data_IF_023434424425
#
_entry.id   IF_023434424425
#
_cell.length_a   1.000
_cell.length_b   1.000
_cell.length_c   1.000
_cell.angle_alpha   90.00
_cell.angle_beta   90.00
_cell.angle_gamma   90.00
#
_symmetry.space_group_name_H-M   'P 1'
#
loop_
_entity.id
_entity.type
_entity.pdbx_description
1 polymer ?
#
# COMPACT_ATOMS: atom_id res chain seq x y z
N UNK A 1 -16.28 4.37 -5.43
CA UNK A 1 -14.88 5.14 -5.02
C UNK A 1 -14.59 3.89 -3.44
N UNK A 2 -13.48 3.80 -3.78
CA UNK A 2 -12.99 3.11 -2.49
C UNK A 2 -11.84 3.75 -1.49
N UNK A 3 -11.62 4.05 -0.21
CA UNK A 3 -11.31 4.72 0.77
C UNK A 3 -10.74 3.50 2.24
N UNK A 4 -9.78 3.28 2.09
CA UNK A 4 -8.62 2.49 3.08
C UNK A 4 -8.00 3.34 3.95
N UNK A 5 -8.01 2.76 5.25
CA UNK A 5 -7.55 2.91 6.32
C UNK A 5 -6.06 1.97 5.81
N UNK A 6 -5.08 2.96 7.01
CA UNK A 6 -3.31 2.24 6.88
C UNK A 6 -2.87 2.92 8.30
N UNK A 7 -2.04 1.83 8.66
CA UNK A 7 -1.44 2.23 10.17
C UNK A 7 -0.34 3.47 9.37
N UNK A 8 -0.86 4.51 10.84
CA UNK A 8 0.58 5.55 10.58
C UNK A 8 1.20 6.08 11.38
N UNK A 9 2.30 6.69 11.08
CA UNK A 9 3.21 6.99 12.56
C UNK A 9 4.18 5.53 13.18
N UNK A 10 4.36 5.64 14.37
CA UNK A 10 5.43 4.41 14.88
C UNK A 10 4.20 3.26 14.94
N UNK A 11 3.06 3.27 14.90
CA UNK A 11 2.42 1.55 14.48
C UNK A 11 2.65 1.29 12.99
N UNK A 12 2.25 2.34 11.83
CA UNK A 12 2.81 2.15 10.94
C UNK A 12 4.51 2.09 10.10
N UNK A 13 5.59 2.61 10.58
CA UNK A 13 6.99 2.76 10.20
C UNK A 13 7.95 2.67 11.44
N UNK A 14 7.14 2.35 12.28
CA UNK A 14 8.74 1.86 13.07
C UNK A 14 9.53 0.86 12.35
N UNK A 15 10.87 1.04 13.02
CA UNK A 15 12.03 0.40 12.06
C UNK A 15 13.18 -0.09 13.04
N UNK A 16 13.26 -0.97 13.42
CA UNK A 16 13.92 -1.47 14.92
C UNK A 16 14.60 -2.97 14.29
N UNK A 17 15.84 -3.30 14.90
CA UNK A 17 16.33 -3.98 14.54
C UNK A 17 15.96 -5.52 15.75
N UNK A 18 15.46 -5.04 16.71
CA UNK A 18 15.02 -5.86 17.45
C UNK A 18 13.57 -6.20 17.54
N UNK A 19 13.27 -5.42 16.64
CA UNK A 19 11.41 -6.66 16.15
C UNK A 19 11.82 -7.48 15.31
N UNK A 20 13.03 -7.40 14.25
CA UNK A 20 13.52 -8.61 13.58
C UNK A 20 13.30 -9.77 14.61
N UNK A 21 14.58 -10.11 15.08
CA UNK A 21 14.65 -10.99 16.55
C UNK A 21 12.98 -11.81 16.57
N UNK A 22 12.18 -10.67 17.14
CA UNK A 22 10.60 -11.02 17.89
C UNK A 22 10.07 -12.00 16.95
N UNK A 23 9.56 -11.59 15.64
CA UNK A 23 9.07 -12.13 14.67
C UNK A 23 9.14 -13.24 14.10
N UNK A 24 10.50 -13.56 13.63
CA UNK A 24 11.07 -14.64 12.97
C UNK A 24 11.53 -14.29 11.58
N UNK A 25 12.65 -15.12 10.71
CA UNK A 25 13.05 -14.94 9.54
C UNK A 25 11.92 -14.52 8.46
N UNK A 26 11.95 -14.04 7.21
CA UNK A 26 11.36 -13.24 6.30
C UNK A 26 9.90 -12.66 6.86
N UNK A 27 9.80 -12.01 8.17
CA UNK A 27 8.68 -11.31 8.72
C UNK A 27 8.83 -10.07 8.15
N UNK A 28 8.37 -9.12 7.33
CA UNK A 28 8.21 -7.50 7.37
C UNK A 28 8.47 -7.33 9.17
N UNK A 29 8.75 -6.39 9.26
CA UNK A 29 8.92 -5.80 10.64
C UNK A 29 9.04 -4.10 10.39
N UNK A 30 9.29 -3.62 9.20
CA UNK A 30 9.20 -2.32 8.74
C UNK A 30 8.16 -2.12 7.87
N UNK A 31 7.86 -1.07 7.50
CA UNK A 31 6.90 -0.39 6.61
C UNK A 31 5.69 -0.80 6.57
N UNK A 32 4.55 -1.55 7.66
CA UNK A 32 3.88 -2.14 7.92
C UNK A 32 2.60 -1.01 7.43
N UNK A 33 2.55 0.32 7.58
CA UNK A 33 1.67 0.91 6.96
C UNK A 33 1.39 0.82 5.26
N UNK A 34 2.72 0.56 4.63
CA UNK A 34 2.84 0.55 2.93
C UNK A 34 1.73 -0.76 2.76
N UNK A 35 2.17 -1.98 3.81
CA UNK A 35 2.28 -3.20 3.59
C UNK A 35 0.30 -3.28 3.79
N UNK A 36 -0.09 -2.68 4.83
CA UNK A 36 -1.42 -2.41 4.79
C UNK A 36 -2.07 -1.77 3.71
N UNK A 37 -1.58 -0.89 2.76
CA UNK A 37 -1.97 -0.56 1.67
C UNK A 37 -1.90 -1.03 0.48
N UNK A 38 -0.71 -2.15 0.11
CA UNK A 38 -0.90 -3.35 -0.83
C UNK A 38 -1.79 -4.10 -0.39
N UNK A 39 -2.14 -4.77 0.86
CA UNK A 39 -2.96 -5.67 1.19
C UNK A 39 -4.55 -5.59 0.85
N UNK A 40 -4.75 -4.03 1.36
CA UNK A 40 -6.36 -3.57 0.87
C UNK A 40 -6.08 -3.53 -0.46
N UNK A 41 -5.75 -3.02 -1.74
CA UNK A 41 -5.24 -2.95 -3.09
C UNK A 41 -5.33 -4.38 -3.46
N UNK A 42 -4.87 -5.47 -3.11
CA UNK A 42 -5.20 -6.46 -3.58
C UNK A 42 -6.46 -7.01 -3.16
N UNK A 43 -6.87 -6.88 -2.26
CA UNK A 43 -8.48 -7.27 -1.58
C UNK A 43 -9.38 -6.20 -2.49
N UNK A 44 -9.50 -4.95 -3.04
CA UNK A 44 -9.76 -4.21 -4.01
C UNK A 44 -9.76 -5.00 -5.03
N UNK A 45 -8.98 -5.42 -5.43
CA UNK A 45 -8.39 -6.33 -7.39
C UNK A 45 -9.04 -7.55 -6.82
N UNK A 46 -9.22 -7.96 -5.77
CA UNK A 46 -10.11 -9.36 -5.91
C UNK A 46 -11.39 -9.29 -5.74
N UNK A 47 -11.86 -8.33 -5.35
CA UNK A 47 -13.31 -8.26 -4.76
C UNK A 47 -14.28 -7.14 -5.26
N UNK A 48 -13.58 -5.99 -6.14
CA UNK A 48 -13.90 -4.90 -6.87
C UNK A 48 -15.64 -5.10 -7.83
N UNK A 49 -15.13 -6.80 -8.37
CA UNK A 49 -16.05 -7.34 -9.38
C UNK A 49 -16.87 -7.52 -8.97
N UNK A 50 -17.70 -8.07 -7.41
CA UNK A 50 -18.73 -7.99 -6.50
C UNK A 50 -19.80 -6.99 -6.93
N UNK A 51 -19.02 -5.52 -6.68
CA UNK A 51 -19.47 -3.81 -6.58
C UNK A 51 -19.57 -3.45 -8.16
N UNK A 52 -19.38 -4.23 -9.50
CA UNK A 52 -19.54 -4.16 -10.74
C UNK A 52 -17.99 -3.18 -11.42
N UNK A 53 -17.08 -3.15 -10.56
CA UNK A 53 -15.65 -2.68 -11.21
C UNK A 53 -15.42 -3.73 -11.95
N UNK A 54 -14.30 -3.21 -12.55
CA UNK A 54 -13.34 -3.55 -14.11
C UNK A 54 -11.99 -3.90 -12.87
N UNK A 55 -11.45 -5.25 -12.45
CA UNK A 55 -10.13 -5.31 -11.48
C UNK A 55 -8.89 -4.87 -12.44
N UNK A 56 -9.19 -5.22 -14.21
CA UNK A 56 -8.17 -4.63 -15.01
C UNK A 56 -8.03 -2.42 -14.79
N UNK A 57 -8.84 -1.82 -14.44
CA UNK A 57 -9.47 -0.52 -14.63
C UNK A 57 -9.34 -0.01 -13.69
N UNK A 58 -8.21 -0.49 -12.23
CA UNK A 58 -7.96 0.30 -11.13
C UNK A 58 -7.22 1.85 -11.04
N UNK A 59 -7.87 2.33 -10.64
CA UNK A 59 -6.59 4.14 -10.72
C UNK A 59 -6.95 3.82 -8.89
N UNK A 60 -5.47 4.49 -8.47
CA UNK A 60 -5.04 4.97 -7.16
C UNK A 60 -5.07 6.55 -7.60
N UNK A 61 -5.06 7.12 -6.16
CA UNK A 61 -5.07 8.19 -5.94
C UNK A 61 -5.00 8.73 -4.62
N UNK A 62 -4.20 9.74 -4.32
CA UNK A 62 -3.09 10.05 -3.01
C UNK A 62 -2.45 11.44 -3.51
N UNK A 63 -2.90 11.98 -2.50
CA UNK A 63 -2.37 13.36 -2.22
C UNK A 63 -1.36 13.36 -0.81
N UNK A 64 0.31 14.54 -0.74
CA UNK A 64 0.81 14.22 0.22
C UNK A 64 1.25 12.57 0.12
N UNK A 65 1.56 12.36 1.77
CA UNK A 65 2.14 11.35 2.29
C UNK A 65 1.26 9.96 0.96
N UNK A 66 -0.11 10.44 0.44
CA UNK A 66 -0.73 9.13 -0.39
C UNK A 66 0.02 9.31 -1.45
N UNK A 67 0.73 10.40 -2.19
CA UNK A 67 1.00 10.33 -3.51
C UNK A 67 2.39 9.33 -3.59
N UNK A 68 3.36 9.70 -2.43
CA UNK A 68 4.52 9.26 -2.34
C UNK A 68 4.22 7.72 -2.10
N UNK A 69 3.24 7.51 -1.18
CA UNK A 69 2.79 5.38 -1.11
C UNK A 69 2.89 5.20 -2.39
N UNK A 70 1.77 5.84 -3.10
CA UNK A 70 1.55 5.37 -4.30
C UNK A 70 2.64 5.29 -5.28
N UNK A 71 3.46 6.09 -4.71
CA UNK A 71 4.91 6.52 -5.64
C UNK A 71 6.05 4.72 -4.96
N UNK A 72 5.81 4.17 -3.46
CA UNK A 72 6.55 3.16 -3.07
C UNK A 72 6.38 2.10 -3.37
N UNK A 73 5.17 2.63 -4.26
CA UNK A 73 4.23 0.79 -4.43
C UNK A 73 4.65 0.60 -6.14
N UNK A 74 4.78 2.13 -6.93
CA UNK A 74 5.05 1.57 -8.13
C UNK A 74 6.43 0.93 -8.30
N UNK A 75 7.65 1.70 -7.14
CA UNK A 75 8.85 1.58 -7.33
C UNK A 75 9.17 0.27 -6.38
N UNK A 76 8.07 -0.22 -6.07
CA UNK A 76 8.29 -2.06 -4.88
C UNK A 76 8.89 -2.92 -5.98
N UNK A 77 9.74 -4.23 -5.40
CA UNK A 77 10.14 -5.40 -7.20
C UNK A 77 8.07 -6.14 -6.98
N UNK A 78 7.83 -5.97 -6.03
CA UNK A 78 6.52 -6.35 -6.10
C UNK A 78 5.31 -5.98 -7.57
N UNK A 79 4.05 -7.19 -7.79
CA UNK A 79 3.43 -6.61 -8.80
C UNK A 79 2.11 -5.62 -8.36
N UNK A 80 2.17 -4.89 -9.51
CA UNK A 80 1.36 -3.59 -9.32
C UNK A 80 -0.21 -4.34 -9.07
N UNK A 81 -1.23 -4.03 -8.04
CA UNK A 81 -2.90 -4.22 -8.10
C UNK A 81 -3.30 -3.28 -9.10
N UNK A 82 -2.96 -2.29 -9.72
CA UNK A 82 -4.11 -1.04 -9.88
C UNK A 82 -3.01 -0.94 -11.70
N UNK A 83 -3.36 0.21 -11.85
CA UNK A 83 -2.80 0.41 -13.88
C UNK A 83 -2.99 1.72 -14.37
N UNK A 84 -3.38 2.69 -13.01
CA UNK A 84 -3.61 4.02 -13.80
C UNK A 84 -3.22 4.56 -12.20
N UNK A 85 -2.33 5.96 -11.97
CA UNK A 85 -2.21 6.88 -10.64
C UNK A 85 -2.23 7.84 -10.84
N UNK A 86 -3.00 8.39 -9.62
CA UNK A 86 -2.63 10.21 -9.80
C UNK A 86 -1.98 10.61 -8.66
N UNK A 87 -1.00 11.14 -8.54
CA UNK A 87 0.02 11.84 -7.01
C UNK A 87 -0.18 13.04 -7.42
N UNK A 88 -0.31 13.98 -6.25
CA UNK A 88 -0.88 14.94 -6.14
C UNK A 88 -0.15 15.63 -5.10
N UNK A 89 1.02 16.44 -5.17
CA UNK A 89 2.22 17.11 -4.34
C UNK A 89 2.79 16.22 -3.38
N UNK A 90 3.42 14.96 -3.65
CA UNK A 90 3.87 14.21 -3.07
C UNK A 90 4.76 13.59 -4.09
N UNK A 91 6.55 13.01 -3.45
CA UNK A 91 6.74 12.29 -3.92
C UNK A 91 8.21 11.47 -2.96
N UNK A 92 9.50 11.65 -3.63
CA UNK A 92 10.09 10.29 -2.87
C UNK A 92 11.18 11.12 -2.02
#
# INVERSE_FOLDING_TARGET
VVSVAYRLNVLGFLAHRDLEEGVGPGKPTANLGLLDQRMALLWVRDAIRAFGGDPSRITVFGQSAGASSILAHICSSCDLPFSRAIMQSGGA
#
